data_IF_693868912102
#
_entry.id   IF_693868912102
#
_cell.length_a   1.000
_cell.length_b   1.000
_cell.length_c   1.000
_cell.angle_alpha   90.00
_cell.angle_beta   90.00
_cell.angle_gamma   90.00
#
_symmetry.space_group_name_H-M   'P 1'
#
loop_
_entity.id
_entity.type
_entity.pdbx_description
1 polymer ?
#
# COMPACT_ATOMS: atom_id res chain seq x y z
N UNK A 1 -15.09 -21.13 -22.08
CA UNK A 1 -14.33 -19.93 -21.16
C UNK A 1 -13.29 -21.35 -20.44
N UNK A 2 -12.46 -21.65 -20.26
CA UNK A 2 -11.49 -22.01 -19.19
C UNK A 2 -11.72 -21.64 -18.34
N UNK A 3 -12.30 -22.52 -16.99
CA UNK A 3 -11.98 -21.96 -15.68
C UNK A 3 -10.69 -22.26 -14.90
N UNK A 4 -10.29 -21.27 -14.76
CA UNK A 4 -8.75 -20.98 -14.07
C UNK A 4 -9.00 -21.13 -12.76
N UNK A 5 -8.14 -22.57 -12.21
CA UNK A 5 -8.12 -22.61 -10.53
C UNK A 5 -7.44 -21.70 -10.28
N UNK A 6 -6.91 -21.14 -9.43
CA UNK A 6 -6.05 -20.11 -8.47
C UNK A 6 -5.87 -20.65 -7.26
N UNK A 7 -4.98 -20.10 -6.64
CA UNK A 7 -4.71 -20.89 -5.16
C UNK A 7 -4.39 -19.38 -4.36
N UNK A 8 -4.36 -18.64 -4.81
CA UNK A 8 -4.85 -17.24 -4.22
C UNK A 8 -4.97 -16.11 -5.12
N UNK A 9 -6.19 -15.15 -4.68
CA UNK A 9 -6.18 -14.18 -5.26
C UNK A 9 -6.25 -12.60 -4.61
N UNK A 10 -5.69 -11.83 -5.51
CA UNK A 10 -5.00 -10.51 -4.59
C UNK A 10 -5.71 -9.57 -5.81
N UNK A 11 -6.34 -8.43 -4.80
CA UNK A 11 -6.88 -6.91 -5.46
C UNK A 11 -5.97 -5.83 -4.97
N UNK A 12 -5.40 -5.66 -6.14
CA UNK A 12 -4.78 -4.54 -6.20
C UNK A 12 -3.37 -4.81 -6.29
N UNK A 13 -2.87 -4.27 -6.97
CA UNK A 13 -1.19 -4.68 -7.47
C UNK A 13 -0.10 -3.10 -6.67
N UNK A 14 -1.16 -2.55 -5.37
CA UNK A 14 -0.17 -1.56 -4.34
C UNK A 14 1.14 -2.19 -4.05
N UNK A 15 1.35 -2.02 -3.17
CA UNK A 15 3.21 -2.05 -2.36
C UNK A 15 2.82 -3.15 -1.97
N UNK A 16 1.83 -3.67 -0.84
CA UNK A 16 1.69 -4.56 0.03
C UNK A 16 1.09 -5.85 -0.89
N UNK A 17 -0.35 -5.76 -1.60
CA UNK A 17 -0.05 -6.60 -2.69
C UNK A 17 0.91 -7.54 -3.62
N UNK A 18 1.30 -6.37 -4.61
CA UNK A 18 2.73 -7.07 -5.12
C UNK A 18 3.79 -7.70 -4.50
N UNK A 19 4.14 -7.38 -3.07
CA UNK A 19 5.41 -7.49 -2.63
C UNK A 19 4.34 -9.40 -1.88
N UNK A 20 3.50 -9.26 -1.13
CA UNK A 20 2.47 -10.25 -0.70
C UNK A 20 2.64 -11.43 -1.99
N UNK A 21 1.93 -11.21 -3.32
CA UNK A 21 2.03 -11.72 -4.63
C UNK A 21 3.60 -12.48 -4.82
N UNK A 22 4.59 -11.87 -4.97
CA UNK A 22 5.71 -12.32 -5.14
C UNK A 22 5.90 -13.16 -4.07
N UNK A 23 6.51 -13.02 -2.57
CA UNK A 23 6.62 -13.88 -1.64
C UNK A 23 5.46 -15.43 -2.15
N UNK A 24 4.16 -15.52 -2.38
CA UNK A 24 3.46 -16.06 -2.35
C UNK A 24 3.32 -17.04 -3.52
N UNK A 25 4.01 -16.28 -4.57
CA UNK A 25 3.88 -16.77 -5.67
C UNK A 25 6.23 -17.89 -5.73
N UNK A 26 6.54 -17.22 -5.37
CA UNK A 26 8.03 -17.47 -5.28
C UNK A 26 8.10 -18.89 -4.22
N UNK A 27 7.01 -19.71 -3.32
CA UNK A 27 6.48 -20.76 -2.59
C UNK A 27 5.94 -21.41 -3.63
N UNK A 28 5.67 -21.37 -4.75
CA UNK A 28 4.90 -21.94 -5.91
C UNK A 28 3.46 -22.44 -5.80
N UNK A 29 3.05 -21.24 -5.57
CA UNK A 29 1.59 -21.28 -5.67
C UNK A 29 0.82 -20.44 -6.84
N UNK A 30 -0.03 -20.95 -7.48
CA UNK A 30 -0.66 -19.83 -8.49
C UNK A 30 -1.36 -18.66 -7.86
N UNK A 31 -0.67 -17.58 -8.43
CA UNK A 31 -1.39 -16.62 -7.47
C UNK A 31 -2.14 -15.26 -9.13
N UNK A 32 -3.26 -15.05 -8.84
CA UNK A 32 -4.01 -13.59 -9.96
C UNK A 32 -3.64 -13.10 -9.09
N UNK A 33 -3.13 -11.31 -9.70
CA UNK A 33 -3.39 -9.98 -9.05
C UNK A 33 -3.89 -9.55 -10.45
N UNK A 34 -5.24 -8.92 -9.58
CA UNK A 34 -6.24 -7.68 -10.25
C UNK A 34 -5.57 -6.36 -9.58
N UNK A 35 -5.12 -5.33 -10.54
CA UNK A 35 -5.43 -3.69 -10.40
C UNK A 35 -6.44 -3.29 -11.24
N UNK A 36 -7.12 -2.25 -11.08
CA UNK A 36 -8.04 -1.85 -11.69
C UNK A 36 -7.58 -0.40 -12.61
N UNK A 37 -6.08 -0.01 -12.11
CA UNK A 37 -6.01 1.06 -12.72
C UNK A 37 -4.85 0.50 -13.73
N UNK A 38 -3.94 1.76 -14.37
CA UNK A 38 -3.04 1.31 -16.02
C UNK A 38 -1.22 0.61 -15.00
N UNK A 39 -1.29 0.21 -15.71
CA UNK A 39 0.34 0.02 -15.82
C UNK A 39 1.48 0.90 -16.27
N UNK A 40 1.19 1.78 -14.83
CA UNK A 40 2.65 2.89 -15.07
C UNK A 40 3.81 2.93 -15.87
N UNK A 41 4.63 2.78 -16.51
CA UNK A 41 5.93 2.90 -17.08
C UNK A 41 6.76 4.12 -16.00
N UNK A 42 7.75 3.88 -16.21
CA UNK A 42 8.63 4.77 -15.24
C UNK A 42 8.81 6.26 -16.25
N UNK A 43 8.97 5.84 -17.85
CA UNK A 43 8.43 7.20 -18.84
C UNK A 43 7.02 8.04 -18.16
N UNK A 44 6.37 7.47 -17.82
CA UNK A 44 4.89 8.04 -17.36
C UNK A 44 5.19 9.09 -15.93
N UNK A 45 6.03 8.72 -15.40
CA UNK A 45 6.32 9.26 -13.54
C UNK A 45 7.37 9.79 -13.44
N UNK A 46 7.24 11.18 -14.23
CA UNK A 46 7.96 12.82 -14.33
C UNK A 46 7.84 13.05 -13.44
N UNK A 47 8.94 13.95 -12.53
CA UNK A 47 8.46 14.50 -11.29
C UNK A 47 8.50 16.32 -11.59
N UNK A 48 7.53 16.06 -12.36
CA UNK A 48 7.45 17.92 -12.42
C UNK A 48 5.70 18.32 -11.32
N UNK A 49 6.01 19.55 -11.50
CA UNK A 49 4.23 20.19 -10.65
C UNK A 49 3.45 20.06 -11.84
N UNK A 50 3.51 19.98 -13.25
CA UNK A 50 2.68 20.34 -13.98
C UNK A 50 2.02 18.87 -14.25
N UNK A 51 2.86 17.89 -13.97
CA UNK A 51 2.82 16.37 -14.49
C UNK A 51 1.56 15.99 -13.02
N UNK A 52 2.17 16.41 -11.75
CA UNK A 52 1.60 16.02 -10.68
C UNK A 52 0.44 16.58 -10.12
N UNK A 53 0.08 17.50 -11.38
CA UNK A 53 -1.23 18.01 -11.21
C UNK A 53 -2.54 17.88 -12.30
N UNK A 54 -1.67 17.45 -13.36
CA UNK A 54 -2.52 16.44 -14.64
C UNK A 54 -3.25 15.16 -14.88
N UNK A 55 -1.81 14.73 -14.53
CA UNK A 55 -1.73 13.15 -14.39
C UNK A 55 -1.12 12.43 -13.48
N UNK A 56 -1.91 12.60 -12.25
CA UNK A 56 -1.64 12.07 -11.31
C UNK A 56 -2.27 10.24 -11.27
N UNK A 57 -1.11 9.54 -10.99
CA UNK A 57 -1.29 8.24 -10.62
C UNK A 57 -2.15 8.08 -9.47
N UNK A 58 -3.09 9.55 -8.64
CA UNK A 58 -3.70 9.51 -7.62
C UNK A 58 -5.33 9.28 -7.87
N UNK A 59 -6.29 8.42 -7.79
CA UNK A 59 -7.83 8.63 -7.77
C UNK A 59 -8.34 9.67 -7.79
N UNK A 60 -9.60 9.83 -8.08
CA UNK A 60 -10.39 10.83 -7.87
C UNK A 60 -10.84 10.83 -6.30
N UNK A 61 -11.28 11.90 -6.32
CA UNK A 61 -12.08 12.33 -4.76
C UNK A 61 -12.10 11.07 -4.07
N UNK A 62 -12.09 10.95 -2.62
CA UNK A 62 -12.37 10.29 -1.64
C UNK A 62 -13.49 10.86 -0.92
N UNK A 63 -14.44 9.68 -0.90
CA UNK A 63 -15.81 9.69 0.27
C UNK A 63 -15.26 9.90 1.70
N UNK A 64 -14.94 11.09 2.37
CA UNK A 64 -14.82 11.05 3.97
C UNK A 64 -16.05 10.91 4.67
N UNK A 65 -16.23 9.67 5.47
CA UNK A 65 -17.26 9.66 6.12
C UNK A 65 -16.66 9.36 7.88
N UNK A 66 -17.58 9.81 8.76
CA UNK A 66 -17.39 9.21 9.98
C UNK A 66 -17.72 10.56 10.61
N UNK A 67 -17.44 10.38 12.32
CA UNK A 67 -17.62 11.79 13.27
C UNK A 67 -16.60 12.45 13.56
N UNK A 68 -15.66 12.18 12.82
CA UNK A 68 -14.24 13.29 12.76
C UNK A 68 -13.67 12.67 11.39
N UNK A 69 -14.43 13.55 10.38
CA UNK A 69 -13.72 14.05 9.14
C UNK A 69 -12.30 14.54 9.28
N UNK A 70 -11.22 13.71 8.63
CA UNK A 70 -9.70 14.77 8.27
C UNK A 70 -10.07 15.93 7.60
N UNK A 71 -9.85 17.11 7.81
CA UNK A 71 -9.78 18.63 7.60
C UNK A 71 -8.94 18.10 6.03
N UNK A 72 -8.20 17.72 5.49
CA UNK A 72 -7.34 17.38 4.49
C UNK A 72 -7.65 16.72 3.49
N UNK A 73 -7.73 16.36 2.13
CA UNK A 73 -7.73 15.76 1.06
C UNK A 73 -6.72 14.93 0.96
N UNK A 74 -6.85 13.10 1.36
CA UNK A 74 -5.77 12.29 1.31
C UNK A 74 -5.47 11.92 -0.79
N UNK A 75 -4.49 11.40 -0.93
CA UNK A 75 -4.03 11.35 -2.08
C UNK A 75 -4.09 9.88 -1.83
N UNK A 76 -4.41 8.73 -3.10
CA UNK A 76 -4.32 7.43 -3.00
C UNK A 76 -3.96 7.28 -4.31
N UNK A 77 -2.82 6.14 -4.35
CA UNK A 77 -2.80 5.61 -5.62
C UNK A 77 -3.40 4.68 -6.24
N UNK A 78 -3.10 5.16 -8.07
CA UNK A 78 -4.05 4.51 -8.73
C UNK A 78 -2.88 3.78 -9.93
N UNK A 79 -3.41 2.46 -10.41
CA UNK A 79 -2.46 1.74 -10.64
C UNK A 79 -1.41 0.91 -10.45
N UNK A 80 -0.49 0.04 -11.24
CA UNK A 80 0.52 -0.90 -10.53
C UNK A 80 1.22 0.35 -9.83
N UNK A 81 1.70 -0.27 -8.81
CA UNK A 81 2.24 0.49 -7.73
C UNK A 81 2.11 0.90 -7.00
N UNK A 82 0.34 1.25 -6.98
CA UNK A 82 -0.78 2.29 -5.85
C UNK A 82 -0.05 3.64 -6.04
N UNK A 83 -0.01 3.63 -4.26
CA UNK A 83 0.33 5.11 -3.39
C UNK A 83 1.76 5.50 -3.75
N UNK A 84 2.39 4.11 -4.11
CA UNK A 84 4.13 4.20 -4.08
C UNK A 84 4.77 4.88 -5.31
N UNK A 85 4.33 5.06 -5.89
CA UNK A 85 4.41 5.49 -6.93
C UNK A 85 4.32 7.36 -6.85
N UNK A 86 3.94 8.06 -5.56
CA UNK A 86 3.67 9.41 -5.81
C UNK A 86 4.11 10.21 -4.32
N UNK A 87 4.59 8.37 -3.07
CA UNK A 87 5.06 9.61 -1.80
C UNK A 87 6.22 9.64 -1.87
N UNK A 88 6.27 10.73 -0.50
CA UNK A 88 7.89 11.28 -0.74
C UNK A 88 9.01 10.40 -0.06
N UNK A 89 9.46 8.78 -0.27
CA UNK A 89 10.00 7.84 0.20
C UNK A 89 10.42 7.73 1.14
N UNK A 90 9.28 8.40 2.86
CA UNK A 90 9.35 8.19 3.20
C UNK A 90 9.39 6.60 4.06
N UNK A 91 10.34 5.69 4.68
CA UNK A 91 9.86 4.28 4.99
C UNK A 91 11.10 4.05 6.08
N UNK A 92 10.21 4.70 7.26
CA UNK A 92 10.89 4.52 8.43
C UNK A 92 11.16 2.91 9.32
N UNK A 93 12.10 2.50 9.54
CA UNK A 93 11.69 1.07 10.03
C UNK A 93 11.31 1.65 11.63
N UNK A 94 10.27 1.16 12.35
CA UNK A 94 9.61 1.20 13.41
C UNK A 94 10.25 0.83 14.55
N UNK A 95 10.04 1.27 15.86
CA UNK A 95 10.64 1.56 16.96
C UNK A 95 9.60 0.53 17.53
N UNK A 96 10.48 -0.21 19.09
CA UNK A 96 9.82 -1.65 19.59
C UNK A 96 8.71 -0.29 20.45
N UNK A 97 8.83 0.41 20.73
CA UNK A 97 7.34 1.21 21.45
C UNK A 97 6.47 1.94 20.80
N UNK A 98 6.52 1.79 19.10
CA UNK A 98 5.75 2.22 18.41
C UNK A 98 4.07 0.94 18.08
N UNK A 99 4.54 -0.10 18.79
CA UNK A 99 3.67 -1.49 18.74
C UNK A 99 3.35 -1.44 19.99
N UNK A 100 3.13 -0.42 21.24
CA UNK A 100 2.72 -0.29 22.33
C UNK A 100 1.47 1.11 22.58
N UNK A 101 1.29 1.94 22.14
CA UNK A 101 1.11 2.85 21.90
C UNK A 101 -0.40 3.18 23.15
N UNK A 102 -0.98 1.67 23.06
CA UNK A 102 -1.80 2.17 24.33
C UNK A 102 -1.71 2.01 25.73
N UNK A 103 -0.76 0.62 25.66
CA UNK A 103 -0.18 0.44 26.84
C UNK A 103 0.61 1.38 27.27
N UNK A 104 1.60 1.93 26.96
CA UNK A 104 2.34 2.90 27.20
C UNK A 104 2.46 4.69 27.44
N UNK A 105 1.07 4.54 26.06
CA UNK A 105 0.78 6.25 26.29
C UNK A 105 -0.44 6.64 26.39
N UNK A 106 -1.74 5.38 26.47
CA UNK A 106 -2.99 5.43 27.00
C UNK A 106 -3.86 5.97 25.72
N UNK A 107 -2.89 6.52 24.52
CA UNK A 107 -3.69 6.83 23.48
C UNK A 107 -3.38 5.23 22.02
N UNK A 108 -4.95 5.62 20.98
CA UNK A 108 -4.49 4.81 20.24
C UNK A 108 -4.67 3.55 20.86
N UNK A 109 -4.24 2.30 19.96
CA UNK A 109 -4.37 1.01 19.89
C UNK A 109 -2.96 0.54 20.06
N UNK A 110 -2.49 -0.80 20.36
CA UNK A 110 -1.31 -2.02 20.54
C UNK A 110 -1.64 -2.25 19.17
N UNK A 111 -0.63 -2.66 18.38
CA UNK A 111 -0.30 -3.25 17.51
C UNK A 111 -0.54 -5.44 17.56
N UNK A 112 -1.29 -6.28 17.03
CA UNK A 112 -1.45 -7.60 17.50
C UNK A 112 -0.18 -8.22 17.44
N UNK A 113 1.01 -7.65 16.75
CA UNK A 113 2.15 -8.32 16.47
C UNK A 113 3.49 -7.16 17.11
N UNK A 114 4.03 -7.65 17.71
CA UNK A 114 5.54 -7.16 18.06
C UNK A 114 6.61 -6.33 17.26
N UNK A 115 7.67 -5.79 17.88
CA UNK A 115 8.79 -5.33 17.11
C UNK A 115 9.59 -6.50 16.23
N UNK A 116 9.35 -7.51 17.59
CA UNK A 116 10.58 -9.22 17.40
C UNK A 116 9.59 -9.56 16.35
N UNK A 117 8.91 -9.52 15.63
CA UNK A 117 7.58 -9.99 15.09
C UNK A 117 8.15 -9.65 13.13
N UNK A 118 8.35 -8.38 13.46
CA UNK A 118 8.82 -7.27 12.09
C UNK A 118 10.63 -7.67 12.05
N UNK A 119 11.08 -7.84 13.16
CA UNK A 119 12.53 -7.57 12.55
C UNK A 119 13.71 -8.22 11.72
N UNK A 120 13.36 -9.50 11.27
CA UNK A 120 13.67 -10.30 10.31
C UNK A 120 13.16 -9.62 8.75
N UNK A 121 12.03 -8.92 9.00
CA UNK A 121 11.73 -8.47 7.51
C UNK A 121 12.16 -7.03 7.50
N UNK A 122 13.30 -6.36 8.03
CA UNK A 122 13.72 -5.11 7.97
C UNK A 122 15.12 -5.20 7.15
N UNK A 123 15.76 -6.67 7.88
CA UNK A 123 16.99 -6.88 7.01
C UNK A 123 17.04 -7.43 5.76
#
# INVERSE_FOLDING_TARGET
MANEKVAVFIGGAGASGSVFAAVVAKAGKKVVLLEQGPDWQLSDLISSDFWGRRIKPASGPFLLEGKNPFGFVYQAGWGVGGAALHYFANFPRLLPNDFKIKSEHGRALDWPISYRDLAPFYD
#
